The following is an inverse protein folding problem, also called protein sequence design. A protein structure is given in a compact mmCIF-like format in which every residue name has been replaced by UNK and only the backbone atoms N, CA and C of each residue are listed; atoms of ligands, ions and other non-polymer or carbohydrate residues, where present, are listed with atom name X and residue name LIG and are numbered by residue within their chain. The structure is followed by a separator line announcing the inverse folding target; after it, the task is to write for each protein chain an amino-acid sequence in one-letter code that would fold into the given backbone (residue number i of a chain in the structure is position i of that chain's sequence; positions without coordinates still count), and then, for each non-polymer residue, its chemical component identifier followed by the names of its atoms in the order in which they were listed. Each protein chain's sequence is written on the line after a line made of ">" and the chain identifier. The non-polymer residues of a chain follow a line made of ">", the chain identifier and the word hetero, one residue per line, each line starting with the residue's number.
data_IF_676198518740
#
_entry.id   IF_676198518740
#
_cell.length_a   1.000
_cell.length_b   1.000
_cell.length_c   1.000
_cell.angle_alpha   90.00
_cell.angle_beta   90.00
_cell.angle_gamma   90.00
#
_symmetry.space_group_name_H-M   'P 1'
#
loop_
_entity.id
_entity.type
_entity.pdbx_description
1 polymer ?
#
# COMPACT_ATOMS: atom_id res chain seq x y z
N UNK A 1 -6.42 11.03 27.09
CA UNK A 1 -5.97 9.80 26.24
C UNK A 1 -6.80 9.43 25.05
N UNK A 2 -6.64 8.95 24.18
CA UNK A 2 -7.20 8.40 22.87
C UNK A 2 -6.65 7.43 22.39
N UNK A 3 -7.51 5.97 21.84
CA UNK A 3 -6.90 5.27 21.10
C UNK A 3 -7.10 4.92 19.83
N UNK A 4 -6.53 4.67 19.05
CA UNK A 4 -6.72 4.76 17.72
C UNK A 4 -6.72 3.27 16.96
N UNK A 5 -7.41 2.94 16.54
CA UNK A 5 -7.31 1.48 15.91
C UNK A 5 -7.05 1.43 14.34
N UNK A 6 -5.84 0.04 14.37
CA UNK A 6 -5.40 0.09 13.04
C UNK A 6 -5.57 -1.64 12.72
N UNK A 7 -6.40 -1.35 11.33
CA UNK A 7 -6.61 -2.98 10.71
C UNK A 7 -5.28 -2.88 9.80
N UNK A 8 -4.70 -4.40 9.52
CA UNK A 8 -3.40 -4.61 8.58
C UNK A 8 -3.72 -6.41 7.96
N UNK A 9 -2.66 -6.25 7.02
CA UNK A 9 -2.38 -7.81 6.71
C UNK A 9 -1.03 -8.43 7.09
N UNK A 10 -0.37 -7.45 8.41
CA UNK A 10 1.21 -7.78 7.93
C UNK A 10 1.61 -8.96 9.10
N UNK A 11 2.20 -9.88 8.46
CA UNK A 11 2.42 -11.32 9.48
C UNK A 11 3.52 -11.14 10.31
N UNK A 12 4.19 -11.73 11.18
CA UNK A 12 4.57 -11.98 12.64
C UNK A 12 5.61 -10.57 12.24
N UNK A 13 6.95 -11.21 11.14
CA UNK A 13 8.07 -10.31 11.10
C UNK A 13 7.64 -8.71 11.19
N UNK A 14 6.83 -8.60 9.91
CA UNK A 14 6.33 -7.09 9.93
C UNK A 14 5.59 -6.39 10.92
N UNK A 15 4.78 -6.93 11.52
CA UNK A 15 4.35 -6.13 13.30
C UNK A 15 5.51 -6.10 14.09
N UNK A 16 6.50 -6.56 13.89
CA UNK A 16 7.21 -6.97 14.75
C UNK A 16 7.70 -5.42 14.89
N UNK A 17 8.06 -5.00 13.34
CA UNK A 17 8.65 -4.13 12.78
C UNK A 17 7.61 -2.77 13.14
N UNK A 18 6.09 -2.81 13.14
CA UNK A 18 5.33 -1.74 12.84
C UNK A 18 5.48 -1.88 14.68
N UNK A 19 5.71 -2.42 15.32
CA UNK A 19 5.65 -2.52 17.20
C UNK A 19 6.43 -1.59 17.55
N UNK A 20 7.82 -1.69 16.67
CA UNK A 20 8.95 -0.60 17.09
C UNK A 20 8.07 0.85 16.45
N UNK A 21 7.87 0.93 15.53
CA UNK A 21 7.27 2.32 15.33
C UNK A 21 6.56 3.23 15.83
N UNK A 22 5.70 2.13 16.90
CA UNK A 22 4.59 2.46 17.79
C UNK A 22 5.18 2.55 18.80
N UNK A 23 5.96 2.10 19.12
CA UNK A 23 6.99 2.46 20.56
C UNK A 23 7.40 3.64 20.46
N UNK A 24 8.00 4.32 19.48
CA UNK A 24 8.68 5.32 19.14
C UNK A 24 7.78 6.52 18.94
N UNK A 25 6.74 6.01 18.23
CA UNK A 25 5.66 7.23 18.51
C UNK A 25 4.77 7.61 19.85
N UNK A 26 4.45 6.54 20.31
CA UNK A 26 4.48 7.03 21.92
C UNK A 26 5.27 7.47 22.81
N UNK A 27 6.71 7.31 22.75
CA UNK A 27 7.69 8.65 23.44
C UNK A 27 7.23 10.00 23.04
N UNK A 28 6.69 9.85 21.54
CA UNK A 28 6.23 11.53 21.24
C UNK A 28 5.09 12.10 21.23
N UNK A 29 3.87 11.18 21.70
CA UNK A 29 2.94 11.52 21.54
C UNK A 29 2.22 9.96 22.90
N UNK A 30 2.08 10.50 24.10
CA UNK A 30 2.22 8.97 25.12
C UNK A 30 0.70 9.31 25.41
N UNK A 31 0.15 9.97 25.10
CA UNK A 31 -1.65 10.21 25.17
C UNK A 31 -2.41 9.48 23.84
N UNK A 32 -1.33 9.02 23.18
CA UNK A 32 -2.30 8.30 22.11
C UNK A 32 -1.96 6.95 21.92
N UNK A 33 -2.90 5.93 22.40
CA UNK A 33 -2.68 4.36 21.89
C UNK A 33 -2.93 4.11 21.19
N UNK A 34 -1.89 2.97 19.97
CA UNK A 34 -2.61 2.57 19.15
C UNK A 34 -2.79 1.14 19.40
N UNK A 35 -3.75 0.91 19.09
CA UNK A 35 -4.37 -0.35 19.29
C UNK A 35 -4.33 -1.61 17.08
N UNK A 36 -3.29 -1.70 17.03
CA UNK A 36 -3.47 -2.79 16.12
C UNK A 36 -3.89 -4.10 16.00
N UNK A 37 -4.86 -4.43 14.80
CA UNK A 37 -4.82 -5.84 14.37
C UNK A 37 -4.38 -6.64 13.35
N UNK A 38 -3.88 -7.41 13.03
CA UNK A 38 -3.50 -8.35 11.97
C UNK A 38 -5.03 -9.12 11.74
N UNK A 39 -5.45 -8.62 10.29
CA UNK A 39 -7.19 -9.12 9.54
C UNK A 39 -6.98 -9.78 8.59
N UNK A 40 -6.86 -10.90 8.52
CA UNK A 40 -6.41 -12.20 7.51
C UNK A 40 -5.28 -11.18 6.87
N UNK A 41 -6.31 -11.87 5.40
CA UNK A 41 -5.97 -11.17 4.07
C UNK A 41 -6.31 -9.59 3.80
N UNK A 42 -6.04 -9.18 2.87
CA UNK A 42 -6.82 -7.53 2.32
C UNK A 42 -8.53 -7.78 2.08
N UNK A 43 -9.00 -9.20 1.84
CA UNK A 43 -10.21 -9.22 1.37
C UNK A 43 -11.15 -9.50 2.85
N UNK A 44 -10.35 -10.63 3.89
CA UNK A 44 -10.83 -10.68 5.40
C UNK A 44 -10.63 -8.77 5.68
N UNK A 45 -9.88 -8.07 5.48
CA UNK A 45 -9.57 -6.50 5.96
C UNK A 45 -11.50 -6.14 5.35
N UNK A 46 -11.02 -6.08 4.11
CA UNK A 46 -12.60 -5.43 3.22
C UNK A 46 -13.96 -6.22 4.10
N UNK A 47 -13.74 -6.99 3.93
CA UNK A 47 -15.33 -7.56 4.67
C UNK A 47 -15.60 -7.67 6.05
N UNK A 48 -14.59 -7.59 6.80
CA UNK A 48 -14.60 -7.07 8.56
C UNK A 48 -15.40 -5.58 8.51
N UNK A 49 -14.36 -4.72 7.56
CA UNK A 49 -15.03 -3.05 7.77
C UNK A 49 -16.14 -3.17 6.99
N UNK A 50 -16.34 -3.82 5.96
CA UNK A 50 -17.76 -3.63 5.41
C UNK A 50 -18.80 -4.11 6.38
N UNK A 51 -19.06 -4.91 7.53
CA UNK A 51 -19.57 -5.76 7.89
C UNK A 51 -19.73 -4.62 9.38
N UNK A 52 -18.25 -4.12 9.97
CA UNK A 52 -18.51 -2.99 10.87
C UNK A 52 -19.28 -1.41 10.76
N UNK A 53 -18.91 -1.15 10.05
CA UNK A 53 -19.24 0.16 8.79
C UNK A 53 -21.30 0.52 9.30
N UNK A 54 -21.74 -0.98 9.21
CA UNK A 54 -23.43 -1.24 9.81
C UNK A 54 -23.71 -0.91 11.39
N UNK A 55 -22.61 -0.92 11.83
CA UNK A 55 -21.95 -0.60 13.82
C UNK A 55 -21.78 0.37 14.28
N UNK A 56 -21.08 1.20 13.04
CA UNK A 56 -20.37 2.81 13.40
C UNK A 56 -19.28 1.68 14.46
N UNK A 57 -18.76 0.65 14.19
CA UNK A 57 -17.41 0.43 15.20
C UNK A 57 -15.97 -0.38 13.95
N UNK A 58 -16.00 0.02 12.69
CA UNK A 58 -14.75 0.17 12.00
C UNK A 58 -13.58 1.13 12.48
N UNK A 59 -12.39 0.89 12.26
CA UNK A 59 -11.14 0.99 12.77
C UNK A 59 -10.90 2.61 12.00
N UNK A 60 -10.08 3.14 12.70
CA UNK A 60 -10.00 4.86 12.47
C UNK A 60 -8.65 4.53 11.19
N UNK A 61 -7.78 3.45 11.43
CA UNK A 61 -6.43 3.28 10.19
C UNK A 61 -7.05 1.78 9.49
N UNK A 62 -7.14 1.64 8.39
CA UNK A 62 -6.80 0.12 7.39
C UNK A 62 -5.93 0.32 6.74
N UNK A 63 -5.26 -0.50 6.41
CA UNK A 63 -4.51 -1.05 5.17
C UNK A 63 -5.63 -1.61 3.89
N UNK A 64 -5.57 -1.10 2.99
CA UNK A 64 -6.66 -1.21 1.91
C UNK A 64 -6.14 -0.89 0.39
N UNK A 65 -6.64 -1.62 -0.25
CA UNK A 65 -6.78 -1.25 -2.02
C UNK A 65 -7.98 -0.27 -2.07
N UNK A 66 -7.55 0.93 -2.84
CA UNK A 66 -8.28 1.96 -3.41
C UNK A 66 -9.55 1.64 -4.28
N UNK A 67 -9.80 0.49 -4.48
CA UNK A 67 -11.10 -0.06 -4.82
C UNK A 67 -12.05 -0.66 -3.68
N UNK A 68 -11.37 -1.31 -2.58
CA UNK A 68 -12.13 -1.14 -1.57
C UNK A 68 -12.58 -0.08 -0.87
N UNK A 69 -11.85 1.16 -0.62
CA UNK A 69 -12.27 2.61 -0.27
C UNK A 69 -12.91 3.11 -1.06
N UNK A 70 -13.37 3.08 -2.51
CA UNK A 70 -14.64 3.58 -2.66
C UNK A 70 -15.80 2.67 -2.49
N UNK A 71 -15.80 1.49 -1.79
CA UNK A 71 -16.83 1.02 -0.86
C UNK A 71 -17.43 1.03 -0.08
N UNK A 72 -16.22 1.59 0.78
CA UNK A 72 -16.16 2.30 2.34
C UNK A 72 -16.40 3.48 1.82
N UNK A 73 -16.67 4.63 1.26
CA UNK A 73 -17.13 5.91 0.92
C UNK A 73 -18.37 5.88 0.34
N UNK A 74 -19.01 4.41 0.05
CA UNK A 74 -20.73 4.71 -0.08
C UNK A 74 -21.66 4.96 1.09
N UNK A 75 -21.05 4.60 2.24
CA UNK A 75 -21.23 4.87 3.39
C UNK A 75 -20.85 6.20 4.23
N UNK A 76 -20.13 7.41 3.84
CA UNK A 76 -19.61 8.21 3.73
C UNK A 76 -18.92 8.18 4.74
N UNK A 77 -18.00 7.04 5.44
CA UNK A 77 -17.34 6.95 6.75
C UNK A 77 -15.69 7.27 6.38
N UNK A 78 -15.94 7.27 5.19
CA UNK A 78 -14.05 7.68 4.75
C UNK A 78 -13.68 8.78 4.81
N UNK A 79 -12.54 9.34 5.96
CA UNK A 79 -12.22 10.82 5.61
C UNK A 79 -11.24 11.05 4.54
N UNK A 80 -11.41 12.38 4.21
CA UNK A 80 -10.89 13.38 3.14
C UNK A 80 -9.52 13.36 3.87
N UNK A 81 -8.28 13.29 3.08
CA UNK A 81 -7.09 13.19 3.39
C UNK A 81 -6.26 14.98 3.50
N UNK A 82 -7.01 15.42 2.52
CA UNK A 82 -6.54 16.84 2.29
C UNK A 82 -6.17 17.72 3.15
N UNK A 83 -7.36 17.84 4.18
CA UNK A 83 -6.45 18.95 5.44
C UNK A 83 -5.67 18.41 6.20
N UNK A 84 -5.62 17.20 6.05
CA UNK A 84 -4.16 16.30 6.97
C UNK A 84 -3.07 16.70 6.84
N UNK A 85 -2.86 16.11 5.23
CA UNK A 85 -1.95 16.65 4.61
C UNK A 85 -1.34 18.30 4.61
N UNK A 86 -2.35 18.86 4.04
CA UNK A 86 -2.05 20.08 4.67
C UNK A 86 -2.10 21.15 5.60
N UNK A 87 -1.91 19.94 6.35
CA UNK A 87 -2.00 21.11 7.92
C UNK A 87 -0.87 22.01 8.29
N UNK A 88 -1.03 22.76 8.91
CA UNK A 88 0.03 23.78 9.47
C UNK A 88 -0.30 23.74 10.91
N UNK A 89 -0.93 23.12 11.70
CA UNK A 89 -1.23 23.01 13.20
C UNK A 89 0.22 22.73 14.04
N UNK A 90 0.64 22.95 14.59
CA UNK A 90 1.77 23.47 15.25
C UNK A 90 1.19 22.51 16.51
N UNK A 91 1.69 21.51 16.91
CA UNK A 91 1.74 20.54 18.18
C UNK A 91 3.35 20.55 19.03
N UNK A 92 2.91 20.06 20.43
CA UNK A 92 4.35 19.70 20.92
C UNK A 92 4.22 18.51 21.68
N UNK A 93 5.64 17.47 21.56
CA UNK A 93 5.86 16.25 21.43
C UNK A 93 5.95 16.66 22.66
N UNK A 94 5.92 15.10 23.90
CA UNK A 94 6.24 14.86 24.68
C UNK A 94 7.66 14.96 25.49
N UNK A 95 8.95 15.19 24.34
CA UNK A 95 10.26 15.49 24.60
C UNK A 95 10.30 17.18 24.38
N UNK A 96 9.52 17.81 24.51
CA UNK A 96 9.21 19.63 24.28
C UNK A 96 9.63 19.71 23.18
N UNK A 97 9.80 18.92 22.12
CA UNK A 97 10.16 19.65 20.63
C UNK A 97 8.74 19.83 20.08
N UNK A 98 9.14 20.95 19.05
CA UNK A 98 7.32 21.34 18.34
C UNK A 98 7.19 20.32 16.92
N UNK A 99 6.47 20.07 16.74
CA UNK A 99 6.30 19.35 15.09
C UNK A 99 5.39 20.60 14.18
N UNK A 100 5.17 20.58 12.98
CA UNK A 100 4.00 21.02 12.35
C UNK A 100 3.24 19.72 11.80
N UNK A 101 2.17 19.52 12.20
CA UNK A 101 1.65 18.50 11.11
C UNK A 101 1.09 18.52 9.63
N UNK A 102 1.01 17.47 9.34
CA UNK A 102 0.87 17.82 7.59
C UNK A 102 2.10 17.22 7.07
N UNK A 103 2.08 17.30 5.87
CA UNK A 103 3.35 17.08 4.72
C UNK A 103 4.32 18.22 4.29
N UNK A 104 5.06 18.19 4.16
CA UNK A 104 6.05 19.70 3.07
C UNK A 104 5.98 19.27 2.04
N UNK A 105 5.79 20.27 1.20
CA UNK A 105 6.18 19.99 -0.31
C UNK A 105 7.27 19.00 -0.51
N UNK A 106 8.33 19.45 -0.33
CA UNK A 106 9.15 17.75 -0.19
C UNK A 106 8.57 16.75 -0.10
N UNK A 107 8.02 16.41 1.37
CA UNK A 107 8.01 15.18 1.46
C UNK A 107 6.65 14.94 0.41
N UNK A 108 5.51 15.28 -0.20
CA UNK A 108 4.68 14.99 -1.27
C UNK A 108 5.27 14.41 -2.36
N UNK A 109 6.21 15.53 -2.64
CA UNK A 109 7.66 15.11 -4.15
C UNK A 109 8.34 13.74 -4.07
N UNK A 110 8.58 13.62 -2.45
CA UNK A 110 8.76 12.58 -3.01
C UNK A 110 8.48 10.72 -2.92
N UNK A 111 7.43 11.06 -3.03
CA UNK A 111 6.33 9.97 -2.98
C UNK A 111 6.33 9.97 -4.95
N UNK A 112 6.37 8.60 -5.21
CA UNK A 112 6.25 8.10 -6.43
C UNK A 112 4.54 8.24 -7.20
N UNK A 113 4.78 9.68 -8.07
CA UNK A 113 3.90 10.59 -8.41
C UNK A 113 2.75 9.78 -8.71
N UNK A 114 2.99 8.76 -9.81
CA UNK A 114 1.73 7.87 -10.02
C UNK A 114 1.13 7.07 -8.64
N UNK A 115 1.31 6.96 -7.54
CA UNK A 115 1.64 6.01 -6.16
C UNK A 115 0.88 7.07 -5.61
N UNK A 116 0.96 7.94 -5.59
CA UNK A 116 0.12 9.03 -4.44
C UNK A 116 -1.11 9.52 -5.45
N UNK A 117 -0.89 9.73 -6.65
CA UNK A 117 -2.15 10.26 -7.52
C UNK A 117 -3.51 9.34 -7.18
N UNK A 118 -2.90 8.13 -6.91
CA UNK A 118 -3.99 6.87 -6.83
C UNK A 118 -5.06 7.46 -6.18
N UNK A 119 -4.43 8.00 -4.82
CA UNK A 119 -5.46 7.86 -3.16
C UNK A 119 -6.13 9.21 -4.24
N UNK A 120 -6.36 10.32 -5.30
CA UNK A 120 -7.73 10.86 -5.42
C UNK A 120 -8.37 10.13 -6.84
N UNK A 121 -7.96 9.28 -6.98
CA UNK A 121 -9.06 8.30 -8.17
C UNK A 121 -10.24 8.32 -7.73
N UNK A 122 -10.49 8.71 -7.00
CA UNK A 122 -12.41 8.77 -6.68
C UNK A 122 -13.64 9.69 -7.34
N UNK A 123 -13.34 10.05 -7.97
CA UNK A 123 -13.86 10.85 -8.90
C UNK A 123 -14.64 12.52 -8.49
N UNK A 124 -13.79 12.78 -7.61
CA UNK A 124 -14.14 14.20 -7.22
C UNK A 124 -12.88 14.66 -6.60
N UNK A 125 -11.56 14.48 -6.98
CA UNK A 125 -10.40 14.87 -6.98
C UNK A 125 -9.93 14.71 -5.63
N UNK A 126 -10.84 14.39 -4.53
CA UNK A 126 -10.04 14.38 -3.38
C UNK A 126 -8.73 13.31 -2.47
N UNK A 127 -8.15 13.00 -1.44
CA UNK A 127 -7.50 12.31 -1.56
C UNK A 127 -8.09 11.35 0.17
N UNK A 128 -8.58 9.97 -0.50
CA UNK A 128 -8.73 9.34 0.50
C UNK A 128 -7.83 8.14 1.10
N UNK A 129 -6.70 7.81 0.26
CA UNK A 129 -5.60 7.07 0.65
C UNK A 129 -4.55 7.52 0.70
N UNK A 130 -3.20 7.60 1.14
CA UNK A 130 -1.98 7.50 1.03
C UNK A 130 -1.30 6.11 0.76
N UNK A 131 0.02 6.04 -0.33
CA UNK A 131 0.67 5.23 -0.06
C UNK A 131 1.34 4.64 0.96
N UNK A 132 1.46 3.60 1.24
CA UNK A 132 2.80 3.14 2.62
C UNK A 132 3.43 2.22 1.66
N UNK A 133 3.07 0.93 0.96
CA UNK A 133 3.91 0.14 0.21
C UNK A 133 3.22 -0.37 -0.98
N UNK A 134 3.71 -0.27 -1.84
CA UNK A 134 3.15 -1.26 -3.11
C UNK A 134 4.15 -2.22 -4.18
N UNK A 135 3.70 -2.96 -4.20
CA UNK A 135 3.85 -4.01 -5.01
C UNK A 135 3.77 -3.79 -6.88
N UNK A 136 5.15 -4.62 -7.08
CA UNK A 136 5.15 -4.49 -8.59
C UNK A 136 4.95 -5.86 -9.47
N UNK A 137 4.12 -6.09 -10.52
CA UNK A 137 4.90 -7.34 -11.09
C UNK A 137 5.89 -7.26 -12.35
N UNK A 138 7.22 -7.75 -12.05
CA UNK A 138 8.45 -7.94 -12.44
C UNK A 138 8.47 -9.12 -13.73
N UNK A 139 9.32 -9.16 -14.69
CA UNK A 139 9.03 -9.98 -15.06
C UNK A 139 10.55 -10.89 -15.08
N UNK A 140 10.31 -11.84 -14.24
CA UNK A 140 12.41 -12.22 -14.07
C UNK A 140 12.55 -13.18 -15.72
N UNK A 141 13.70 -13.81 -15.85
CA UNK A 141 14.37 -14.06 -17.02
C UNK A 141 16.07 -14.53 -16.64
N UNK A 142 16.09 -15.81 -17.33
CA UNK A 142 17.35 -16.21 -17.29
C UNK A 142 18.40 -15.52 -18.08
N UNK A 143 19.38 -14.89 -17.39
CA UNK A 143 19.77 -13.86 -18.44
C UNK A 143 21.43 -14.26 -18.79
N UNK A 144 21.69 -15.32 -18.18
CA UNK A 144 22.82 -16.57 -18.55
C UNK A 144 21.92 -16.87 -20.51
N UNK A 145 20.98 -17.82 -19.85
CA UNK A 145 20.54 -18.32 -21.81
C UNK A 145 19.74 -17.28 -22.32
N UNK A 146 19.76 -16.29 -21.91
CA UNK A 146 19.31 -15.34 -23.22
C UNK A 146 20.54 -15.16 -23.97
N UNK A 147 21.27 -14.27 -23.64
CA UNK A 147 22.75 -14.00 -23.82
C UNK A 147 23.16 -15.13 -24.47
N UNK A 148 23.48 -16.53 -24.43
CA UNK A 148 23.95 -17.73 -25.09
C UNK A 148 22.73 -18.07 -26.45
N UNK A 149 21.86 -17.44 -25.87
CA UNK A 149 21.12 -17.76 -27.47
C UNK A 149 20.18 -16.52 -28.06
N UNK A 150 21.29 -15.23 -27.66
CA UNK A 150 20.99 -13.82 -28.25
C UNK A 150 19.60 -13.55 -28.53
N UNK A 151 18.85 -13.98 -27.03
CA UNK A 151 17.48 -13.42 -26.94
C UNK A 151 17.47 -12.07 -26.37
N UNK A 152 16.30 -11.32 -27.28
CA UNK A 152 16.07 -10.07 -26.41
C UNK A 152 14.53 -10.10 -25.75
N UNK A 153 14.75 -9.17 -24.69
CA UNK A 153 13.77 -9.38 -23.61
C UNK A 153 12.22 -8.47 -24.24
N UNK A 154 11.19 -8.94 -24.52
CA UNK A 154 10.05 -8.72 -25.33
C UNK A 154 9.43 -6.96 -24.42
N UNK A 155 8.82 -6.39 -25.04
CA UNK A 155 8.28 -5.08 -24.79
C UNK A 155 6.92 -5.41 -24.60
N UNK A 156 6.12 -6.31 -25.53
CA UNK A 156 4.59 -6.33 -25.74
C UNK A 156 4.09 -8.05 -25.34
N UNK A 157 3.03 -8.57 -25.24
CA UNK A 157 2.51 -9.34 -25.34
C UNK A 157 2.92 -9.98 -26.30
N UNK A 158 2.62 -9.49 -27.20
CA UNK A 158 2.93 -10.16 -28.92
C UNK A 158 4.38 -10.79 -29.03
N UNK A 159 5.66 -10.04 -28.57
CA UNK A 159 7.06 -10.07 -28.61
C UNK A 159 7.08 -11.18 -27.50
N UNK A 160 6.68 -11.27 -26.51
CA UNK A 160 6.49 -12.55 -25.00
C UNK A 160 6.29 -13.78 -25.98
N UNK A 161 5.37 -14.11 -26.69
CA UNK A 161 4.29 -14.80 -27.06
C UNK A 161 5.74 -15.47 -28.28
N UNK A 162 6.33 -14.45 -29.34
CA UNK A 162 7.17 -14.92 -30.05
C UNK A 162 8.58 -15.22 -29.33
N UNK A 163 8.62 -14.85 -28.64
CA UNK A 163 9.96 -15.28 -27.52
C UNK A 163 9.72 -16.66 -27.15
N UNK A 164 8.38 -16.90 -26.45
CA UNK A 164 8.54 -18.33 -26.08
C UNK A 164 8.34 -19.29 -27.08
N UNK A 165 7.95 -18.72 -28.84
CA UNK A 165 8.56 -19.47 -29.18
C UNK A 165 9.49 -20.12 -29.85
N UNK A 166 10.49 -19.44 -29.79
CA UNK A 166 11.49 -19.13 -30.06
C UNK A 166 12.36 -19.83 -28.88
N UNK A 167 11.95 -19.54 -27.65
CA UNK A 167 12.64 -20.83 -26.75
C UNK A 167 12.42 -21.81 -26.83
N UNK A 168 10.88 -22.51 -27.23
CA UNK A 168 10.90 -23.73 -27.52
C UNK A 168 11.37 -24.40 -28.42
N UNK A 169 11.88 -23.76 -29.66
CA UNK A 169 12.46 -24.22 -30.62
C UNK A 169 14.52 -24.64 -30.02
N UNK A 170 14.64 -24.16 -29.44
CA UNK A 170 15.83 -23.75 -28.72
C UNK A 170 16.48 -25.44 -28.01
N UNK A 171 15.22 -25.08 -26.61
CA UNK A 171 14.42 -26.16 -25.87
C UNK A 171 13.43 -26.62 -25.55
N UNK A 172 13.10 -28.12 -26.26
CA UNK A 172 11.18 -28.26 -26.73
C UNK A 172 10.83 -29.14 -25.33
N UNK A 173 11.82 -29.23 -24.10
CA UNK A 173 11.34 -29.58 -23.62
C UNK A 173 11.42 -28.30 -21.81
N UNK A 174 11.85 -27.26 -22.28
CA UNK A 174 11.35 -26.14 -21.35
C UNK A 174 9.74 -25.45 -21.50
N UNK A 175 9.78 -24.93 -20.25
CA UNK A 175 8.36 -23.90 -20.15
C UNK A 175 8.76 -22.66 -20.37
N UNK A 176 8.42 -22.04 -21.53
CA UNK A 176 9.27 -21.04 -21.55
C UNK A 176 8.83 -19.52 -20.70
N UNK A 177 7.73 -19.52 -20.21
CA UNK A 177 6.92 -18.65 -19.20
C UNK A 177 6.18 -19.21 -17.84
N UNK A 178 6.87 -19.02 -17.09
CA UNK A 178 5.64 -19.60 -15.86
C UNK A 178 4.97 -18.25 -15.35
N UNK A 179 3.47 -18.42 -15.27
CA UNK A 179 2.82 -17.15 -14.93
C UNK A 179 1.45 -17.14 -13.76
N UNK A 180 1.69 -16.33 -12.32
CA UNK A 180 1.09 -16.49 -11.61
C UNK A 180 0.07 -15.48 -11.66
N UNK A 181 -1.17 -15.78 -11.29
CA UNK A 181 -2.44 -14.89 -11.87
C UNK A 181 -3.59 -14.70 -10.48
N UNK A 182 -2.92 -14.68 -9.33
CA UNK A 182 -3.34 -14.50 -7.86
C UNK A 182 -3.59 -13.12 -7.78
#
# INVERSE_FOLDING_TARGET
>A
EVTITFYHTMGSNLSDVLNLYIEEFNKLYPNIHIQHEQVGSYDDVRDQIGTELSTHSEPNIAYCYPDHVAMYNLTGAVATLDNLIDSKLSVTRADGTTEILGLTDEQKNDFIEAYYNEGRQFGDGLMYTMPFSKSTEVLYYNKTFFEANNLTLPKTWDELKDLCAKIKQIDPDSIPLGYDSE
#
